data_IF_166018369227
#
_entry.id   IF_166018369227
#
_cell.length_a   1.000
_cell.length_b   1.000
_cell.length_c   1.000
_cell.angle_alpha   90.00
_cell.angle_beta   90.00
_cell.angle_gamma   90.00
#
_symmetry.space_group_name_H-M   'P 1'
#
loop_
_entity.id
_entity.type
_entity.pdbx_description
1 polymer ?
#
# COMPACT_ATOMS: atom_id res chain seq x y z
N UNK A 1 27.96 7.74 -4.27
CA UNK A 1 26.10 8.04 -4.16
C UNK A 1 25.61 6.70 -4.89
N UNK A 2 25.28 5.90 -4.67
CA UNK A 2 24.42 4.92 -5.26
C UNK A 2 22.62 5.62 -5.92
N UNK A 3 23.11 6.27 -6.97
CA UNK A 3 21.69 6.58 -7.71
C UNK A 3 20.39 6.05 -7.70
N UNK A 4 19.39 5.88 -7.45
CA UNK A 4 18.50 4.98 -6.98
C UNK A 4 18.23 4.97 -8.21
N UNK A 5 17.85 3.26 -8.96
CA UNK A 5 17.21 3.53 -10.54
C UNK A 5 16.17 4.39 -10.54
N UNK A 6 16.22 5.12 -11.43
CA UNK A 6 15.56 6.07 -11.89
C UNK A 6 14.27 4.58 -12.87
N UNK A 7 13.10 4.60 -12.67
CA UNK A 7 12.09 4.25 -13.43
C UNK A 7 11.97 4.41 -14.85
N UNK A 8 12.40 3.42 -15.66
CA UNK A 8 12.93 3.49 -16.79
C UNK A 8 11.70 3.93 -17.45
N UNK A 9 11.51 5.68 -18.29
CA UNK A 9 10.21 5.96 -18.77
C UNK A 9 9.99 5.02 -20.03
N UNK A 10 9.27 4.11 -20.17
CA UNK A 10 8.62 3.25 -21.51
C UNK A 10 8.39 1.70 -20.95
N UNK A 11 8.73 1.67 -19.84
CA UNK A 11 8.47 0.26 -19.58
C UNK A 11 6.78 -0.05 -19.11
N UNK A 12 5.71 -1.07 -20.05
CA UNK A 12 5.07 -1.43 -19.56
C UNK A 12 4.54 -1.42 -18.12
N UNK A 13 3.53 -0.57 -17.08
CA UNK A 13 3.55 -1.01 -15.93
C UNK A 13 2.92 -2.19 -15.63
N UNK A 14 3.63 -3.29 -15.53
CA UNK A 14 3.57 -4.62 -15.56
C UNK A 14 2.11 -5.31 -14.67
N UNK A 15 1.07 -5.25 -15.08
CA UNK A 15 -0.51 -5.48 -14.93
C UNK A 15 -0.75 -6.37 -13.66
N UNK A 16 -0.76 -6.03 -12.95
CA UNK A 16 -1.01 -6.70 -11.34
C UNK A 16 -2.52 -7.20 -11.34
N UNK A 17 -2.37 -8.22 -11.04
CA UNK A 17 -4.12 -8.79 -10.30
C UNK A 17 -4.97 -7.81 -9.52
N UNK A 18 -5.96 -7.74 -9.64
CA UNK A 18 -6.80 -7.11 -8.54
C UNK A 18 -6.30 -7.62 -6.80
N UNK A 19 -6.08 -8.80 -7.20
CA UNK A 19 -5.97 -9.99 -5.58
C UNK A 19 -4.57 -9.68 -4.98
N UNK A 20 -3.35 -9.48 -6.44
CA UNK A 20 -1.58 -8.87 -5.88
C UNK A 20 -2.14 -7.63 -5.67
N UNK A 21 -3.16 -6.69 -5.54
CA UNK A 21 -3.23 -5.76 -5.30
C UNK A 21 -3.77 -5.39 -4.01
N UNK A 22 -4.64 -6.10 -3.59
CA UNK A 22 -5.35 -6.50 -2.55
C UNK A 22 -4.46 -6.68 -0.91
N UNK A 23 -3.33 -7.97 -1.97
CA UNK A 23 -2.21 -8.66 -0.88
C UNK A 23 -1.31 -7.72 -0.57
N UNK A 24 -0.90 -7.20 -1.60
CA UNK A 24 0.28 -5.94 -1.42
C UNK A 24 -0.48 -4.59 -0.50
N UNK A 25 -1.50 -4.32 -0.42
CA UNK A 25 -2.12 -3.33 0.47
C UNK A 25 -2.16 -3.91 1.74
N UNK A 26 -2.66 -5.11 1.91
CA UNK A 26 -3.09 -5.69 3.43
C UNK A 26 -1.39 -6.00 3.90
N UNK A 27 -0.09 -6.45 2.82
CA UNK A 27 0.92 -6.58 3.07
C UNK A 27 1.79 -5.02 3.74
N UNK A 28 1.72 -3.89 3.10
CA UNK A 28 1.65 -2.57 3.42
C UNK A 28 0.88 -2.20 5.29
N UNK A 29 0.04 -2.23 5.12
CA UNK A 29 -0.80 -2.22 6.49
C UNK A 29 0.27 -3.00 7.23
N UNK A 30 0.08 -4.17 7.46
CA UNK A 30 1.02 -5.12 8.61
C UNK A 30 2.36 -4.73 8.76
N UNK A 31 3.15 -4.13 7.59
CA UNK A 31 4.51 -3.64 7.53
C UNK A 31 4.14 -2.44 8.71
N UNK A 32 3.57 -1.51 8.02
CA UNK A 32 3.12 -0.23 8.76
C UNK A 32 3.00 -0.39 10.49
N UNK A 33 2.00 -1.16 10.41
CA UNK A 33 1.22 -1.29 11.74
C UNK A 33 2.31 -1.65 12.88
N UNK A 34 3.65 -2.57 12.25
CA UNK A 34 4.63 -3.38 12.97
C UNK A 34 5.51 -2.28 13.53
N UNK A 35 5.13 -0.76 12.52
CA UNK A 35 6.50 0.41 12.60
C UNK A 35 5.90 1.30 13.42
N UNK A 36 4.44 0.91 14.03
CA UNK A 36 3.98 1.94 15.09
C UNK A 36 4.79 1.84 16.77
N UNK A 37 5.23 0.49 16.70
CA UNK A 37 5.88 0.79 17.93
C UNK A 37 7.06 1.57 18.03
N UNK A 38 7.77 2.20 16.97
CA UNK A 38 9.07 2.55 16.79
C UNK A 38 8.81 4.66 16.30
N UNK A 39 7.64 4.60 15.85
CA UNK A 39 7.47 6.06 15.30
C UNK A 39 7.16 7.08 16.17
N UNK A 40 7.24 8.00 16.00
CA UNK A 40 6.32 9.12 16.64
C UNK A 40 5.43 9.28 17.11
N UNK A 41 4.22 9.96 17.87
CA UNK A 41 3.05 9.89 17.99
C UNK A 41 2.09 10.95 16.87
N UNK A 42 3.07 11.63 16.56
CA UNK A 42 2.23 11.94 14.74
C UNK A 42 2.20 11.39 13.99
N UNK A 43 3.31 10.27 13.61
CA UNK A 43 3.95 9.28 12.38
C UNK A 43 2.36 8.51 13.30
N UNK A 44 2.32 8.25 14.46
CA UNK A 44 1.26 7.09 14.93
C UNK A 44 0.07 7.28 14.18
N UNK A 45 -0.50 8.26 14.44
CA UNK A 45 -2.01 8.68 13.80
C UNK A 45 -1.84 8.88 12.28
N UNK A 46 -0.91 9.44 11.62
CA UNK A 46 -1.01 9.33 10.04
C UNK A 46 -0.85 7.98 9.49
N UNK A 47 -0.07 7.04 10.23
CA UNK A 47 0.13 5.92 9.89
C UNK A 47 -1.28 5.05 9.98
N UNK A 48 -1.79 5.24 10.85
CA UNK A 48 -3.54 4.86 11.23
C UNK A 48 -3.96 5.25 10.30
N UNK A 49 -4.71 6.63 10.59
CA UNK A 49 -5.54 7.13 9.08
C UNK A 49 -5.19 6.83 7.76
N UNK A 50 -3.92 6.49 7.31
CA UNK A 50 -3.77 5.68 5.78
C UNK A 50 -3.97 4.06 5.74
N UNK A 51 -4.28 3.85 6.98
CA UNK A 51 -4.01 2.28 7.29
C UNK A 51 -5.69 1.91 6.97
N UNK A 52 -6.74 2.96 7.64
CA UNK A 52 -7.48 3.14 7.62
C UNK A 52 -8.22 3.60 6.17
N UNK A 53 -8.13 4.32 5.63
CA UNK A 53 -8.19 4.67 4.31
C UNK A 53 -7.88 3.19 2.96
N UNK A 54 -7.03 2.57 3.66
CA UNK A 54 -6.65 1.54 2.83
C UNK A 54 -7.68 0.32 3.30
N UNK A 55 -7.85 -0.03 4.05
CA UNK A 55 -8.95 -1.00 4.40
C UNK A 55 -9.94 -0.52 3.26
N UNK A 56 -10.63 0.47 3.77
CA UNK A 56 -11.95 1.07 2.98
C UNK A 56 -11.19 1.11 1.33
N UNK A 57 -10.68 1.26 0.73
CA UNK A 57 -10.11 0.92 -0.29
C UNK A 57 -10.36 -0.70 -0.88
N UNK A 58 -9.77 -1.51 -0.48
CA UNK A 58 -9.76 -2.66 -0.28
C UNK A 58 -11.03 -3.43 -0.09
N UNK A 59 -11.98 -3.09 0.71
CA UNK A 59 -13.39 -3.51 0.90
C UNK A 59 -13.89 -3.49 -0.41
N UNK A 60 -13.82 -1.99 -0.84
CA UNK A 60 -14.73 -1.62 -2.21
C UNK A 60 -14.01 -2.21 -3.36
N UNK A 61 -12.58 -3.08 -3.46
CA UNK A 61 -12.36 -3.46 -3.97
C UNK A 61 -12.86 -5.07 -4.44
N UNK A 62 -12.84 -5.26 -3.38
CA UNK A 62 -13.92 -7.12 -2.36
C UNK A 62 -15.36 -7.05 -3.07
N UNK A 63 -15.76 -6.18 -2.91
CA UNK A 63 -17.46 -6.47 -3.13
C UNK A 63 -17.72 -5.72 -4.59
N UNK A 64 -16.59 -4.71 -5.62
CA UNK A 64 -17.16 -4.36 -6.54
C UNK A 64 -16.41 -5.99 -7.37
N UNK A 65 -17.36 -6.23 -8.48
CA UNK A 65 -17.34 -7.51 -9.61
C UNK A 65 -16.44 -6.88 -10.57
N UNK A 66 -15.50 -7.59 -10.76
CA UNK A 66 -15.00 -7.06 -11.78
C UNK A 66 -15.90 -7.11 -13.46
N UNK A 67 -16.08 -5.70 -13.85
CA UNK A 67 -16.82 -5.59 -15.03
C UNK A 67 -16.18 -5.91 -16.46
#
# INVERSE_FOLDING_TARGET
MKQNPQEVAGRPKKFISKETIIKNTEKNIRESEIGLEFGLPEERENIKDKNERRKHAIQRMKNEPLS
#
